data_IF_924254249953
#
_entry.id   IF_924254249953
#
_cell.length_a   1.000
_cell.length_b   1.000
_cell.length_c   1.000
_cell.angle_alpha   90.00
_cell.angle_beta   90.00
_cell.angle_gamma   90.00
#
_symmetry.space_group_name_H-M   'P 1'
#
loop_
_entity.id
_entity.type
_entity.pdbx_description
1 polymer ?
#
# COMPACT_ATOMS: atom_id res chain seq x y z
N UNK A 1 -18.17 15.50 -3.43
CA UNK A 1 -16.62 15.30 -3.73
C UNK A 1 -16.30 14.50 -4.56
N UNK A 2 -15.51 15.16 -5.94
CA UNK A 2 -15.23 14.68 -6.50
C UNK A 2 -14.58 12.74 -6.42
N UNK A 3 -15.22 11.90 -6.74
CA UNK A 3 -13.95 10.55 -6.57
C UNK A 3 -12.76 10.68 -6.99
N UNK A 4 -11.80 10.07 -6.11
CA UNK A 4 -10.42 10.10 -6.16
C UNK A 4 -10.07 9.08 -7.66
N UNK A 5 -10.66 8.89 -8.50
CA UNK A 5 -10.16 8.50 -9.53
C UNK A 5 -10.24 9.01 -10.90
N UNK A 6 -10.52 10.22 -10.30
CA UNK A 6 -10.24 11.54 -11.48
C UNK A 6 -9.38 11.86 -11.61
N UNK A 7 -8.29 11.40 -11.07
CA UNK A 7 -6.63 11.92 -11.28
C UNK A 7 -5.86 10.55 -11.39
N UNK A 8 -5.41 10.14 -12.46
CA UNK A 8 -4.63 9.48 -13.30
C UNK A 8 -4.07 8.56 -12.14
N UNK A 9 -4.34 7.11 -12.02
CA UNK A 9 -2.98 6.09 -11.85
C UNK A 9 -1.64 6.30 -12.63
N UNK A 10 -0.27 6.85 -12.04
CA UNK A 10 0.18 6.66 -13.32
C UNK A 10 0.85 5.12 -14.04
N UNK A 11 1.52 4.90 -14.68
CA UNK A 11 2.00 3.52 -14.97
C UNK A 11 3.02 3.16 -13.95
N UNK A 12 3.40 2.18 -13.22
CA UNK A 12 4.09 1.75 -12.49
C UNK A 12 4.82 1.16 -13.55
N UNK A 13 5.80 2.10 -13.94
CA UNK A 13 7.06 1.84 -15.02
C UNK A 13 7.79 0.97 -14.77
N UNK A 14 7.90 -0.52 -15.21
CA UNK A 14 8.58 -1.59 -14.85
C UNK A 14 10.13 -0.99 -14.92
N UNK A 15 10.30 0.14 -13.73
CA UNK A 15 11.35 -0.32 -13.27
C UNK A 15 12.32 -0.99 -13.30
N UNK A 16 13.43 -1.40 -14.01
CA UNK A 16 14.18 -2.58 -13.99
C UNK A 16 14.58 -3.11 -12.86
N UNK A 17 13.84 -3.63 -11.91
CA UNK A 17 14.40 -4.07 -10.77
C UNK A 17 15.63 -5.41 -10.78
N UNK A 18 16.92 -4.71 -10.85
CA UNK A 18 17.92 -5.41 -10.95
C UNK A 18 18.00 -6.92 -10.19
N UNK A 19 17.69 -8.13 -10.32
CA UNK A 19 17.52 -8.91 -9.28
C UNK A 19 17.47 -9.08 -7.92
N UNK A 20 15.93 -8.81 -7.45
CA UNK A 20 15.22 -9.38 -6.18
C UNK A 20 15.41 -10.80 -6.15
N UNK A 21 16.77 -11.70 -5.28
CA UNK A 21 16.91 -12.08 -4.65
C UNK A 21 16.14 -13.11 -3.84
N UNK A 22 15.06 -14.04 -4.36
CA UNK A 22 14.43 -14.42 -3.44
C UNK A 22 14.64 -14.98 -2.30
N UNK A 23 14.64 -13.90 -1.26
CA UNK A 23 15.04 -14.42 -0.28
C UNK A 23 13.33 -14.90 0.76
N UNK A 24 13.83 -15.99 0.67
CA UNK A 24 12.44 -16.45 1.60
C UNK A 24 12.66 -16.11 2.75
N UNK A 25 11.90 -15.28 3.23
CA UNK A 25 11.68 -14.44 4.62
C UNK A 25 11.35 -15.92 5.56
N UNK A 26 11.70 -16.24 6.64
CA UNK A 26 11.09 -16.42 7.30
C UNK A 26 10.15 -15.79 7.81
N UNK A 27 8.99 -16.90 7.65
CA UNK A 27 7.27 -16.47 8.55
C UNK A 27 7.64 -16.22 10.12
N UNK A 28 7.49 -14.59 9.10
CA UNK A 28 7.95 -13.61 10.80
C UNK A 28 5.95 -13.89 11.84
N UNK A 29 6.08 -14.47 12.73
CA UNK A 29 5.31 -14.37 13.59
C UNK A 29 4.68 -12.97 13.68
N UNK A 30 3.83 -12.09 13.15
CA UNK A 30 3.43 -10.63 13.34
C UNK A 30 2.14 -11.15 14.09
N UNK A 31 2.66 -11.50 15.55
CA UNK A 31 1.40 -12.26 16.58
C UNK A 31 0.65 -10.89 16.53
N UNK A 32 -0.77 -11.19 17.37
CA UNK A 32 -1.42 -10.03 17.30
C UNK A 32 -1.23 -9.02 18.68
N UNK A 33 -0.29 -9.13 18.89
CA UNK A 33 0.70 -8.33 20.11
C UNK A 33 1.58 -7.06 20.00
N UNK A 34 2.08 -7.10 18.86
CA UNK A 34 3.12 -6.07 18.33
C UNK A 34 2.32 -4.56 18.44
N UNK A 35 1.28 -4.09 18.28
CA UNK A 35 0.89 -3.14 18.01
C UNK A 35 0.24 -2.95 19.42
N UNK A 36 0.24 -1.63 19.89
CA UNK A 36 -0.40 -1.34 21.45
C UNK A 36 -1.52 -0.77 20.96
N UNK A 37 -2.46 -1.66 21.70
CA UNK A 37 -4.14 -1.71 21.30
C UNK A 37 -4.83 -0.11 22.02
N UNK A 38 -4.20 0.82 22.70
CA UNK A 38 -4.23 1.96 23.41
C UNK A 38 -3.88 3.28 22.21
N UNK A 39 -3.05 3.02 21.75
CA UNK A 39 -2.18 3.63 20.84
C UNK A 39 -3.01 3.44 19.46
N UNK A 40 -3.63 2.01 19.12
CA UNK A 40 -4.21 2.23 18.14
C UNK A 40 -5.52 3.12 18.00
N UNK A 41 -6.11 2.50 19.10
CA UNK A 41 -7.78 2.99 19.34
C UNK A 41 -7.92 4.39 19.61
N UNK A 42 -6.54 5.18 20.33
CA UNK A 42 -6.27 6.38 20.21
C UNK A 42 -6.41 7.42 18.82
N UNK A 43 -5.16 6.59 17.46
CA UNK A 43 -5.09 6.92 16.67
C UNK A 43 -6.14 6.88 15.51
N UNK A 44 -6.91 5.89 15.51
CA UNK A 44 -7.74 5.53 14.60
C UNK A 44 -8.83 6.47 14.97
N UNK A 45 -9.31 6.86 16.04
CA UNK A 45 -10.27 7.68 16.75
C UNK A 45 -9.90 9.09 16.09
N UNK A 46 -8.50 9.69 16.53
CA UNK A 46 -8.09 11.31 16.06
C UNK A 46 -7.99 11.40 14.30
N UNK A 47 -7.50 10.22 13.71
CA UNK A 47 -7.08 10.30 12.42
C UNK A 47 -8.58 9.69 11.52
N UNK A 48 -9.42 9.16 11.91
CA UNK A 48 -10.48 8.98 11.23
C UNK A 48 -10.18 7.30 10.52
N UNK A 49 -8.46 6.92 10.01
CA UNK A 49 -8.47 5.97 9.60
C UNK A 49 -9.32 4.54 10.39
N UNK A 50 -9.91 3.48 9.88
CA UNK A 50 -10.12 2.32 10.35
C UNK A 50 -9.20 1.77 11.11
N UNK A 51 -9.51 1.51 12.00
CA UNK A 51 -8.42 0.44 13.24
C UNK A 51 -7.90 -0.53 12.61
N UNK A 52 -8.76 -1.31 11.53
CA UNK A 52 -8.18 -2.36 10.92
C UNK A 52 -7.22 -1.70 10.44
N UNK A 53 -7.16 -1.04 8.85
CA UNK A 53 -6.37 -0.46 8.10
C UNK A 53 -4.95 0.12 8.84
N UNK A 54 -5.46 0.71 10.11
CA UNK A 54 -4.33 1.61 10.90
C UNK A 54 -3.50 0.44 11.29
N UNK A 55 -3.93 -0.74 11.80
CA UNK A 55 -3.26 -2.12 12.41
C UNK A 55 -2.05 -2.30 11.12
N UNK A 56 -3.04 -2.87 10.23
CA UNK A 56 -2.22 -3.02 8.86
C UNK A 56 -0.34 -2.47 8.26
N UNK A 57 -0.97 -1.11 8.49
CA UNK A 57 -0.03 0.11 8.35
C UNK A 57 1.25 0.12 9.47
N UNK A 58 0.66 0.34 10.62
CA UNK A 58 1.69 -0.03 11.64
C UNK A 58 2.18 -1.57 11.46
N UNK A 59 1.98 -2.95 11.31
CA UNK A 59 2.63 -3.27 11.41
C UNK A 59 3.44 -3.36 10.28
N UNK A 60 3.13 -3.29 9.73
CA UNK A 60 3.74 -3.67 7.91
C UNK A 60 5.14 -2.68 7.84
N UNK A 61 4.86 -1.36 8.58
CA UNK A 61 6.32 -0.43 8.76
C UNK A 61 6.69 -1.04 9.78
N UNK A 62 6.43 -1.45 10.65
CA UNK A 62 7.63 -2.09 11.51
C UNK A 62 8.24 -2.81 11.24
N UNK A 63 7.70 -4.16 10.43
CA UNK A 63 8.30 -5.19 10.01
C UNK A 63 9.28 -4.81 9.10
N UNK A 64 8.92 -3.96 7.80
CA UNK A 64 9.71 -3.05 6.81
C UNK A 64 10.65 -2.57 7.33
N UNK A 65 11.01 -2.05 8.74
CA UNK A 65 11.83 -1.28 9.24
C UNK A 65 12.94 -2.42 9.94
N UNK A 66 12.27 -3.27 10.59
CA UNK A 66 13.23 -4.68 10.69
C UNK A 66 14.01 -5.34 9.86
N UNK A 67 13.61 -5.65 8.78
CA UNK A 67 14.19 -6.34 7.71
C UNK A 67 14.66 -5.40 6.61
N UNK A 68 14.94 -3.85 6.75
CA UNK A 68 14.84 -2.82 6.11
C UNK A 68 15.75 -2.09 7.21
N UNK A 69 16.50 -1.84 8.14
CA UNK A 69 16.37 -0.77 8.97
C UNK A 69 17.05 0.73 8.74
N UNK A 70 17.51 0.76 7.16
CA UNK A 70 17.58 2.39 6.49
C UNK A 70 16.72 2.90 5.72
N UNK A 71 15.43 2.11 5.93
CA UNK A 71 14.25 2.45 5.42
C UNK A 71 13.81 3.76 5.96
N UNK A 72 13.20 3.43 7.26
CA UNK A 72 13.02 4.14 8.68
C UNK A 72 11.25 4.71 8.08
N UNK A 73 10.41 3.62 6.89
CA UNK A 73 9.15 4.00 6.67
C UNK A 73 8.51 4.40 8.42
N UNK A 74 7.20 5.28 8.02
CA UNK A 74 6.44 5.61 9.03
C UNK A 74 5.16 5.08 8.50
N UNK A 75 4.36 4.54 9.41
CA UNK A 75 3.09 4.24 9.33
C UNK A 75 1.97 5.12 8.49
N UNK A 76 2.23 6.81 8.75
CA UNK A 76 1.98 7.83 7.74
C UNK A 76 1.76 7.58 6.58
N UNK A 77 2.62 7.48 6.20
CA UNK A 77 3.13 7.27 4.53
C UNK A 77 1.93 6.16 4.09
N UNK A 78 2.15 5.01 4.37
CA UNK A 78 1.79 3.44 3.83
C UNK A 78 0.20 4.50 4.07
N UNK A 79 -0.67 4.72 5.62
CA UNK A 79 -1.91 5.52 5.67
C UNK A 79 -2.09 6.33 4.44
N UNK A 80 -1.77 7.01 4.13
CA UNK A 80 -1.73 7.98 3.17
C UNK A 80 -1.82 7.30 1.65
N UNK A 81 -1.31 6.61 1.29
CA UNK A 81 -1.07 5.98 0.23
C UNK A 81 -2.55 5.03 0.58
N UNK A 82 -2.81 4.11 1.32
CA UNK A 82 -4.28 3.48 1.20
C UNK A 82 -5.37 4.69 0.86
N UNK A 83 -5.19 5.62 1.67
CA UNK A 83 -6.47 6.73 2.02
C UNK A 83 -6.59 7.18 0.55
N UNK A 84 -5.57 7.75 -0.43
CA UNK A 84 -5.14 7.95 -1.69
C UNK A 84 -5.65 6.95 -2.62
N UNK A 85 -5.82 5.58 -2.55
CA UNK A 85 -6.08 4.42 -3.34
C UNK A 85 -7.10 3.97 -3.24
N UNK A 86 -7.84 3.89 -2.04
CA UNK A 86 -9.07 3.17 -2.16
C UNK A 86 -10.03 3.78 -0.53
N UNK A 87 -9.10 5.05 -0.30
CA UNK A 87 -10.19 5.56 1.44
C UNK A 87 -9.96 4.22 2.34
N UNK A 88 -8.85 3.60 2.18
CA UNK A 88 -8.19 2.60 3.59
C UNK A 88 -9.68 1.28 2.96
N UNK A 89 -9.28 0.96 1.89
CA UNK A 89 -10.20 -0.24 1.45
C UNK A 89 -12.14 -0.04 1.42
N UNK A 90 -13.05 1.84 1.67
CA UNK A 90 -13.78 1.74 1.75
C UNK A 90 -14.28 2.23 0.59
N UNK A 91 -13.63 2.68 -0.71
CA UNK A 91 -14.48 2.93 -1.60
C UNK A 91 -15.07 2.22 -2.01
N UNK A 92 -16.13 2.54 -3.11
CA UNK A 92 -17.47 2.12 -3.28
C UNK A 92 -18.36 1.66 -2.53
N UNK A 93 -18.08 1.98 -1.33
CA UNK A 93 -18.85 1.45 0.05
C UNK A 93 -18.55 0.22 0.77
N UNK A 94 -17.43 -0.18 0.14
CA UNK A 94 -16.68 -1.62 0.92
C UNK A 94 -16.13 -1.52 2.44
N UNK A 95 -15.62 -2.08 2.78
CA UNK A 95 -14.81 -2.06 4.03
C UNK A 95 -14.08 -3.45 4.20
N UNK A 96 -12.99 -3.16 5.34
CA UNK A 96 -12.44 -4.75 5.63
C UNK A 96 -12.88 -5.09 6.46
N UNK A 97 -13.02 -6.47 6.16
CA UNK A 97 -13.22 -7.67 7.44
C UNK A 97 -11.98 -7.76 8.57
N UNK A 98 -12.57 -8.46 9.74
CA UNK A 98 -11.91 -8.56 10.70
C UNK A 98 -10.60 -9.17 10.50
N UNK A 99 -10.31 -10.03 9.39
CA UNK A 99 -9.19 -10.91 8.71
C UNK A 99 -8.39 -9.75 7.67
N UNK A 100 -9.03 -8.70 7.83
CA UNK A 100 -8.18 -7.99 6.77
C UNK A 100 -8.25 -7.96 5.29
N UNK A 101 -9.09 -8.60 5.02
CA UNK A 101 -10.17 -8.99 3.74
C UNK A 101 -11.11 -8.02 2.93
N UNK A 102 -10.94 -7.46 2.02
CA UNK A 102 -11.83 -6.24 1.44
C UNK A 102 -13.39 -6.69 1.09
N UNK A 103 -14.14 -6.49 2.21
CA UNK A 103 -15.86 -7.04 1.58
C UNK A 103 -16.42 -6.84 0.25
N UNK A 104 -15.78 -6.04 -0.98
CA UNK A 104 -15.77 -5.93 -2.20
C UNK A 104 -14.61 -6.11 -2.43
N UNK A 105 -14.69 -6.66 -3.97
CA UNK A 105 -12.92 -6.59 -4.84
C UNK A 105 -12.85 -4.80 -5.12
N UNK A 106 -12.05 -4.26 -4.90
CA UNK A 106 -11.09 -3.45 -5.34
C UNK A 106 -10.49 -3.23 -6.56
N UNK A 107 -11.40 -2.55 -7.77
CA UNK A 107 -10.31 -3.28 -9.10
C UNK A 107 -10.74 -1.92 -9.57
N UNK A 108 -9.58 -0.89 -10.01
CA UNK A 108 -9.03 0.24 -10.58
C UNK A 108 -10.55 0.00 -12.39
N UNK A 109 -10.21 1.51 -12.43
CA UNK A 109 -10.46 1.35 -13.77
C UNK A 109 -9.47 0.84 -15.24
N UNK A 110 -9.89 0.87 -16.17
CA UNK A 110 -9.06 -0.31 -17.05
C UNK A 110 -7.97 0.72 -17.68
N UNK A 111 -6.06 -0.20 -17.92
CA UNK A 111 -5.67 0.19 -17.85
C UNK A 111 -5.29 0.24 -19.63
N UNK A 112 -6.09 1.43 -20.68
CA UNK A 112 -6.32 0.95 -21.98
C UNK A 112 -5.14 1.93 -22.56
N UNK A 113 -4.76 2.94 -21.97
CA UNK A 113 -4.45 4.29 -22.97
C UNK A 113 -5.27 4.99 -23.00
N UNK A 114 -6.40 5.34 -22.89
CA UNK A 114 -7.40 6.02 -22.65
C UNK A 114 -7.38 7.45 -21.43
N UNK A 115 -6.89 7.24 -20.50
CA UNK A 115 -7.08 8.67 -19.61
C UNK A 115 -5.59 8.01 -18.76
N UNK A 116 -5.19 6.45 -18.39
CA UNK A 116 -4.32 6.19 -17.92
C UNK A 116 -3.16 5.49 -19.08
N UNK A 117 -1.58 4.94 -18.91
CA UNK A 117 -0.61 4.16 -19.56
C UNK A 117 -1.76 2.75 -19.34
N UNK A 118 -1.31 2.51 -20.74
CA UNK A 118 -1.56 1.40 -22.13
C UNK A 118 -1.25 0.12 -21.47
N UNK A 119 -1.18 -0.65 -20.37
CA UNK A 119 -0.77 -1.75 -19.64
C UNK A 119 -1.72 -3.23 -19.96
N UNK A 120 -1.24 -3.74 -20.98
CA UNK A 120 -2.05 -5.02 -21.63
C UNK A 120 -1.99 -5.84 -20.16
N UNK A 121 -3.27 -6.56 -21.01
CA UNK A 121 -2.92 -7.84 -19.45
C UNK A 121 -1.72 -8.70 -19.16
N UNK A 122 -1.29 -8.84 -17.65
CA UNK A 122 -0.21 -9.69 -17.28
C UNK A 122 -0.49 -11.01 -16.79
N UNK A 123 -1.48 -10.97 -16.46
CA UNK A 123 -1.96 -12.33 -15.51
C UNK A 123 -3.20 -13.16 -15.83
N UNK A 124 -3.55 -12.97 -17.07
CA UNK A 124 -4.90 -13.32 -17.82
C UNK A 124 -6.23 -13.55 -16.90
N UNK A 125 -5.91 -12.01 -17.00
CA UNK A 125 -7.45 -11.39 -15.75
C UNK A 125 -7.61 -11.90 -14.34
N UNK A 126 -6.60 -12.84 -13.63
CA UNK A 126 -7.13 -13.61 -12.93
C UNK A 126 -6.90 -12.69 -11.79
N UNK A 127 -6.59 -11.56 -11.76
CA UNK A 127 -6.43 -10.67 -9.99
C UNK A 127 -7.59 -9.50 -10.05
N UNK A 128 -7.78 -9.35 -11.33
CA UNK A 128 -8.64 -8.11 -11.76
C UNK A 128 -10.15 -8.57 -12.78
N UNK A 129 -9.86 -9.67 -13.49
CA UNK A 129 -11.41 -10.72 -14.07
C UNK A 129 -11.06 -9.47 -15.32
N UNK A 130 -9.70 -9.07 -16.08
CA UNK A 130 -9.57 -8.43 -17.42
C UNK A 130 -8.64 -9.23 -18.59
N UNK A 131 -8.57 -10.00 -19.04
CA UNK A 131 -7.42 -10.79 -19.96
C UNK A 131 -7.45 -9.68 -21.04
N UNK A 132 -7.44 -8.41 -21.28
CA UNK A 132 -7.29 -7.40 -22.69
C UNK A 132 -6.19 -6.32 -21.29
N UNK A 133 -6.84 -6.01 -20.48
CA UNK A 133 -5.95 -5.15 -19.88
C UNK A 133 -6.13 -4.92 -18.48
N UNK A 134 -4.66 -4.81 -17.81
CA UNK A 134 -4.36 -4.57 -16.25
C UNK A 134 -5.29 -3.55 -15.91
N UNK A 135 -5.78 -3.94 -14.52
CA UNK A 135 -6.55 -3.14 -13.36
C UNK A 135 -5.74 -2.70 -12.09
N UNK A 136 -5.60 -1.98 -11.37
CA UNK A 136 -5.17 -1.49 -10.01
C UNK A 136 -5.96 -2.59 -9.41
N UNK A 137 -5.77 -3.00 -8.39
CA UNK A 137 -6.18 -4.35 -7.02
C UNK A 137 -6.30 -3.91 -5.90
N UNK A 138 -6.94 -4.26 -5.33
CA UNK A 138 -7.12 -3.87 -3.70
C UNK A 138 -6.96 -2.71 -3.03
N UNK A 139 -6.85 -2.87 -1.63
CA UNK A 139 -7.28 -1.20 -0.79
C UNK A 139 -5.80 -0.57 -1.02
N UNK A 140 -4.46 -1.14 -1.59
CA UNK A 140 -3.23 -0.45 -2.56
C UNK A 140 -3.37 -0.13 -3.65
N UNK A 141 -3.86 -0.72 -4.41
CA UNK A 141 -4.19 -0.57 -5.59
C UNK A 141 -2.79 -0.94 -7.00
N UNK A 142 -2.48 -2.26 -6.11
CA UNK A 142 -1.67 -2.87 -6.66
C UNK A 142 -1.76 -3.49 -8.69
N UNK A 143 -1.06 -2.89 -9.68
CA UNK A 143 -1.38 -3.80 -10.77
C UNK A 143 -0.75 -5.24 -10.85
N UNK A 144 -1.14 -5.80 -11.79
CA UNK A 144 -0.91 -7.59 -11.85
C UNK A 144 0.99 -7.52 -11.51
N UNK A 145 0.86 -6.93 -12.90
CA UNK A 145 2.63 -7.35 -12.79
C UNK A 145 3.88 -6.78 -11.71
N UNK A 146 2.87 -5.62 -10.90
CA UNK A 146 3.62 -5.00 -10.04
C UNK A 146 3.14 -6.25 -8.51
N UNK A 147 2.50 -6.67 -8.43
CA UNK A 147 2.13 -7.75 -7.24
C UNK A 147 3.01 -9.27 -7.48
N UNK A 148 3.07 -9.84 -8.59
CA UNK A 148 3.54 -10.84 -8.66
C UNK A 148 5.46 -10.59 -8.46
N UNK A 149 6.13 -9.14 -8.76
CA UNK A 149 7.19 -9.05 -8.45
C UNK A 149 7.54 -8.55 -6.59
N UNK A 150 6.20 -8.16 -6.29
CA UNK A 150 6.65 -7.24 -4.68
C UNK A 150 5.50 -7.90 -3.67
N UNK A 151 4.45 -8.96 -4.21
CA UNK A 151 3.93 -9.67 -3.53
C UNK A 151 4.01 -9.91 -1.88
N UNK A 152 3.50 -9.72 -0.60
CA UNK A 152 4.03 -10.27 0.65
C UNK A 152 2.69 -10.61 1.13
N UNK A 153 3.21 -11.85 1.59
CA UNK A 153 1.93 -12.36 2.88
C UNK A 153 2.56 -11.76 4.33
N UNK A 154 1.15 -11.04 4.44
CA UNK A 154 1.61 -9.66 5.38
C UNK A 154 0.91 -10.68 6.60
N UNK A 155 -0.40 -11.36 6.78
CA UNK A 155 -1.17 -11.64 7.89
C UNK A 155 -0.44 -13.59 8.13
N UNK A 156 0.47 -13.86 7.25
CA UNK A 156 1.06 -15.01 7.43
C UNK A 156 0.35 -16.78 7.33
N UNK A 157 -0.76 -16.41 6.11
CA UNK A 157 -1.70 -17.48 6.08
C UNK A 157 -0.83 -18.22 4.86
N UNK A 158 0.63 -17.94 4.25
CA UNK A 158 0.79 -18.68 3.52
C UNK A 158 0.82 -18.41 1.80
N UNK A 159 -0.17 -17.51 1.72
CA UNK A 159 -0.40 -16.43 0.62
C UNK A 159 -0.84 -15.59 0.23
N UNK A 160 -0.02 -14.34 -0.86
CA UNK A 160 0.31 -13.07 -0.69
C UNK A 160 -1.27 -12.51 -1.94
N UNK A 161 -2.16 -12.21 -0.94
CA UNK A 161 -3.16 -11.52 -1.72
C UNK A 161 -3.72 -9.95 -1.69
N UNK A 162 -3.61 -9.47 -2.33
CA UNK A 162 -3.63 -7.92 -3.14
C UNK A 162 -4.99 -7.04 -2.39
N UNK A 163 -5.81 -8.56 -1.84
CA UNK A 163 -7.50 -7.63 -1.61
C UNK A 163 -7.25 -7.85 -0.06
N UNK A 164 -6.20 -8.27 0.20
CA UNK A 164 -5.66 -8.28 1.93
C UNK A 164 -5.19 -6.81 2.38
N UNK A 165 -5.36 -6.13 3.82
CA UNK A 165 -4.50 -5.07 3.43
C UNK A 165 -3.68 -5.48 4.38
N UNK A 166 -3.28 -6.67 5.16
CA UNK A 166 -1.95 -6.87 5.60
C UNK A 166 -0.86 -7.55 4.77
N UNK A 167 -1.32 -7.47 3.45
CA UNK A 167 -0.44 -8.05 2.56
C UNK A 167 -0.16 -6.86 1.64
N UNK A 168 -0.95 -6.32 1.57
CA UNK A 168 -1.08 -5.38 0.77
C UNK A 168 -0.11 -4.08 1.51
N UNK A 169 -0.49 -3.83 2.64
CA UNK A 169 0.48 -3.16 3.34
C UNK A 169 1.98 -3.01 3.44
N UNK A 170 2.20 -4.51 3.80
CA UNK A 170 3.49 -4.83 3.41
C UNK A 170 4.23 -4.75 2.30
N UNK A 171 3.87 -5.34 1.34
CA UNK A 171 4.01 -5.42 -0.26
C UNK A 171 4.56 -4.08 -0.81
N UNK A 172 3.27 -2.90 -0.16
CA UNK A 172 4.13 -1.35 -0.20
C UNK A 172 4.63 -0.91 0.21
N UNK A 173 4.93 -1.29 1.62
CA UNK A 173 5.71 -0.89 2.51
C UNK A 173 7.52 -1.69 2.24
N UNK A 174 7.87 -2.66 1.54
CA UNK A 174 8.73 -3.58 1.06
C UNK A 174 8.96 -2.73 -0.13
N UNK A 175 7.64 -2.59 -1.39
CA UNK A 175 7.94 -1.86 -2.66
C UNK A 175 8.70 -0.50 -2.29
N UNK A 176 8.22 0.07 -1.82
CA UNK A 176 8.91 1.57 -1.13
C UNK A 176 10.09 1.60 -0.76
N UNK A 177 10.67 0.84 0.40
CA UNK A 177 11.89 0.21 0.96
C UNK A 177 13.13 0.01 -0.09
N UNK A 178 12.61 -0.42 -1.28
CA UNK A 178 13.08 -1.08 -2.18
C UNK A 178 14.44 0.04 -2.91
N UNK A 179 15.87 -0.83 -2.91
CA UNK A 179 16.68 -0.22 -3.88
C UNK A 179 17.69 1.01 -2.42
N UNK A 180 17.33 0.73 -1.05
CA UNK A 180 18.61 0.97 0.11
C UNK A 180 17.33 2.29 0.15
N UNK A 181 16.64 2.93 0.11
CA UNK A 181 16.08 4.57 0.41
C UNK A 181 15.62 4.71 1.72
N UNK A 182 15.79 6.16 2.04
CA UNK A 182 16.05 6.59 3.43
C UNK A 182 15.12 7.68 3.33
N UNK A 183 13.33 6.62 3.96
CA UNK A 183 12.53 7.63 3.62
C UNK A 183 12.40 8.98 4.93
N UNK A 184 13.55 9.20 5.70
CA UNK A 184 13.19 10.44 6.68
C UNK A 184 13.92 11.50 5.80
N UNK A 185 14.51 10.80 4.53
CA UNK A 185 15.16 12.49 4.06
C UNK A 185 13.96 12.87 2.75
N UNK A 186 13.55 14.11 2.76
CA UNK A 186 12.99 14.16 1.65
C UNK A 186 12.66 13.82 0.19
N UNK A 187 14.32 13.42 -0.08
CA UNK A 187 14.80 12.74 -1.53
C UNK A 187 14.17 11.97 -1.07
N UNK A 188 14.73 10.61 -0.24
CA UNK A 188 14.13 9.22 -0.61
C UNK A 188 13.00 9.04 -0.02
N UNK A 189 11.95 9.81 0.41
CA UNK A 189 10.64 9.56 0.68
C UNK A 189 10.04 10.25 -0.90
N UNK A 190 10.57 11.28 -1.57
CA UNK A 190 9.71 11.59 -2.97
C UNK A 190 10.28 11.10 -3.81
N UNK A 191 11.18 9.77 -4.26
CA UNK A 191 11.69 8.62 -5.06
C UNK A 191 10.96 7.56 -4.94
N UNK A 192 10.74 7.49 -3.30
CA UNK A 192 10.08 6.09 -3.33
C UNK A 192 8.53 6.23 -3.06
N UNK A 193 7.99 7.49 -3.37
CA UNK A 193 6.46 7.96 -3.57
C UNK A 193 6.27 7.75 -5.15
N UNK A 194 7.37 8.29 -6.05
CA UNK A 194 7.38 8.57 -7.36
C UNK A 194 7.69 7.22 -7.78
N UNK A 195 8.83 6.30 -7.13
CA UNK A 195 8.54 4.88 -7.87
C UNK A 195 7.13 4.06 -7.85
N UNK A 196 6.19 4.60 -6.22
CA UNK A 196 4.77 4.14 -6.71
C UNK A 196 3.87 4.28 -7.26
N UNK A 197 3.91 5.94 -7.47
CA UNK A 197 3.17 6.60 -8.70
C UNK A 197 3.71 7.74 -9.19
N UNK A 198 4.36 7.78 -10.58
CA UNK A 198 5.33 8.54 -11.53
C UNK A 198 3.97 9.88 -11.58
N UNK A 199 3.89 10.41 -10.49
CA UNK A 199 2.61 11.62 -10.68
C UNK A 199 3.47 12.88 -9.58
N UNK A 200 3.76 13.67 -9.74
CA UNK A 200 4.05 15.04 -8.67
C UNK A 200 2.59 15.21 -8.10
N UNK A 201 1.21 15.42 -8.78
CA UNK A 201 -0.01 15.43 -7.43
C UNK A 201 0.07 14.18 -6.84
N UNK A 202 0.25 13.23 -7.35
CA UNK A 202 0.19 12.25 -6.10
C UNK A 202 0.94 12.25 -5.27
N UNK A 203 2.19 12.31 -5.55
CA UNK A 203 3.27 13.06 -4.13
C UNK A 203 2.88 13.90 -3.44
N UNK A 204 2.12 15.13 -3.96
CA UNK A 204 1.84 15.88 -3.40
C UNK A 204 0.23 15.70 -1.87
N UNK A 205 -0.33 14.99 -2.54
CA UNK A 205 -1.24 13.91 -1.90
C UNK A 205 -0.75 13.32 -1.00
N UNK A 206 -0.13 12.28 -1.21
CA UNK A 206 0.42 11.51 -0.09
C UNK A 206 0.93 12.05 0.59
N UNK A 207 2.00 13.12 0.74
CA UNK A 207 2.55 14.52 1.83
C UNK A 207 1.69 14.98 2.67
N UNK A 208 0.79 15.71 2.29
CA UNK A 208 -0.30 16.29 2.66
C UNK A 208 -1.00 15.62 3.46
N UNK A 209 -2.16 14.72 2.84
CA UNK A 209 -2.35 13.32 3.80
C UNK A 209 -1.20 12.13 4.97
N UNK A 210 0.06 12.61 4.90
CA UNK A 210 0.69 11.26 5.94
C UNK A 210 1.08 12.85 6.66
N UNK A 211 1.32 14.21 6.60
CA UNK A 211 1.42 15.14 7.10
C UNK A 211 0.56 15.39 8.20
N UNK A 212 -0.66 15.42 7.69
CA UNK A 212 -1.91 15.27 8.06
C UNK A 212 -2.42 14.69 9.26
N UNK A 213 -1.99 13.45 9.06
CA UNK A 213 -2.01 11.86 9.81
C UNK A 213 -0.80 12.10 11.23
N UNK A 214 0.58 12.48 10.79
CA UNK A 214 1.52 12.70 12.27
C UNK A 214 0.80 13.60 12.99
N UNK A 215 0.44 15.07 12.50
CA UNK A 215 -0.05 15.31 12.70
C UNK A 215 -1.39 15.95 14.01
N UNK A 216 -2.14 14.63 13.64
CA UNK A 216 -3.10 13.92 14.61
C UNK A 216 -2.94 13.01 15.30
N UNK A 217 -1.90 12.50 15.11
CA UNK A 217 -1.38 11.17 15.79
C UNK A 217 -0.96 11.24 17.41
N UNK A 218 -1.29 10.56 18.38
CA UNK A 218 -0.96 11.12 19.64
C UNK A 218 0.58 10.88 19.79
N UNK A 219 1.32 11.50 20.14
CA UNK A 219 3.02 10.92 20.61
C UNK A 219 3.35 9.58 21.02
N UNK A 220 4.00 8.62 21.03
CA UNK A 220 4.14 7.66 21.89
C UNK A 220 4.71 7.88 23.15
N UNK A 221 4.21 7.39 24.20
CA UNK A 221 4.58 7.60 25.60
C UNK A 221 5.80 7.01 25.72
#
# INVERSE_FOLDING_TARGET
MPAFWDQSPPPQSGAKLSTLSSISAPALDVTEGSIDAEWLARSAAQTGIPARALRAYAAAAELANTTAPTCRIGWNTLAAIGFVESAHGSHGGGSLTAAGQASQPIVGPSLNGDRFAAIPDTDAGVLDGDALWDHAVGPMQFIPSTWQMAGRDGNGDGVADPLNIDDAALSAASYLCAGGRDLTTARGWTDAVLAYNQSDTYVRQVRDQATAYDAQSPTAG
#
